data_IF_613010030182
#
_entry.id   IF_613010030182
#
_cell.length_a   1.000
_cell.length_b   1.000
_cell.length_c   1.000
_cell.angle_alpha   90.00
_cell.angle_beta   90.00
_cell.angle_gamma   90.00
#
_symmetry.space_group_name_H-M   'P 1'
#
loop_
_entity.id
_entity.type
_entity.pdbx_description
1 polymer ?
#
# COMPACT_ATOMS: atom_id res chain seq x y z
N UNK A 1 -15.34 -7.61 10.14
CA UNK A 1 -15.04 -6.87 9.23
C UNK A 1 -15.59 -5.46 9.03
N UNK A 2 -17.18 -5.18 8.38
CA UNK A 2 -18.10 -3.54 8.29
C UNK A 2 -17.84 -2.88 10.01
N UNK A 3 -17.85 -3.91 11.03
CA UNK A 3 -17.93 -2.73 12.23
C UNK A 3 -16.57 -2.29 12.49
N UNK A 4 -15.75 -3.43 12.18
CA UNK A 4 -14.32 -2.61 12.35
C UNK A 4 -13.96 -1.66 11.62
N UNK A 5 -14.56 -1.58 10.30
CA UNK A 5 -14.44 -0.37 9.80
C UNK A 5 -15.36 0.68 10.10
N UNK A 6 -15.98 0.78 10.68
CA UNK A 6 -16.84 1.95 11.20
C UNK A 6 -16.28 2.68 12.89
N UNK A 7 -15.43 1.54 13.35
CA UNK A 7 -14.83 1.74 14.37
C UNK A 7 -13.37 2.75 13.79
N UNK A 8 -12.64 2.20 13.15
CA UNK A 8 -11.89 2.94 12.48
C UNK A 8 -12.38 4.34 11.76
N UNK A 9 -13.34 4.68 11.21
CA UNK A 9 -14.22 6.11 10.65
C UNK A 9 -13.86 6.54 11.89
N UNK A 10 -14.90 6.28 12.76
CA UNK A 10 -14.88 6.86 14.09
C UNK A 10 -13.95 7.22 14.93
N UNK A 11 -12.99 6.54 14.99
CA UNK A 11 -11.69 7.17 15.42
C UNK A 11 -10.66 8.07 14.69
N UNK A 12 -11.36 8.50 13.38
CA UNK A 12 -10.62 9.46 12.09
C UNK A 12 -10.29 9.02 10.91
N UNK A 13 -10.46 7.62 10.91
CA UNK A 13 -10.24 7.23 9.71
C UNK A 13 -10.58 8.02 8.54
N UNK A 14 -9.79 8.43 7.26
CA UNK A 14 -10.00 8.99 6.15
C UNK A 14 -10.06 8.18 5.05
N UNK A 15 -9.05 7.50 5.26
CA UNK A 15 -8.27 6.68 4.39
C UNK A 15 -8.04 5.47 4.29
N UNK A 16 -8.44 4.22 3.50
CA UNK A 16 -8.03 3.23 3.65
C UNK A 16 -7.61 2.48 2.35
N UNK A 17 -6.13 1.27 2.25
CA UNK A 17 -6.26 0.70 1.49
C UNK A 17 -6.36 -0.98 1.97
N UNK A 18 -6.61 -1.40 0.99
CA UNK A 18 -6.55 -2.94 0.80
C UNK A 18 -5.80 -3.91 0.49
N UNK A 19 -4.85 -4.24 0.98
CA UNK A 19 -3.83 -5.13 0.69
C UNK A 19 -3.92 -6.49 1.77
N UNK A 20 -2.52 -7.13 1.41
CA UNK A 20 -2.74 -8.13 1.82
C UNK A 20 -1.92 -9.18 1.06
N UNK A 21 -2.06 -10.46 0.68
CA UNK A 21 -2.18 -11.43 -0.36
C UNK A 21 -1.93 -10.93 -1.97
N UNK A 22 -3.57 -11.18 -2.82
CA UNK A 22 -3.74 -10.51 -3.42
C UNK A 22 -5.35 -10.31 -3.25
N UNK A 23 -5.60 -8.96 -3.26
CA UNK A 23 -7.22 -8.70 -2.67
C UNK A 23 -8.29 -8.86 -4.13
N UNK A 24 -8.05 -9.43 -5.48
CA UNK A 24 -8.70 -10.07 -6.65
C UNK A 24 -9.03 -11.16 -6.40
N UNK A 25 -8.15 -12.01 -5.38
CA UNK A 25 -8.90 -13.63 -5.23
C UNK A 25 -10.06 -13.45 -4.60
N UNK A 26 -10.36 -12.35 -4.01
CA UNK A 26 -12.02 -12.32 -3.23
C UNK A 26 -12.81 -11.09 -3.53
N UNK A 27 -13.19 -11.05 -5.50
CA UNK A 27 -13.05 -9.84 -6.21
C UNK A 27 -14.89 -10.02 -5.41
N UNK A 28 -15.78 -10.58 -4.62
CA UNK A 28 -16.66 -9.58 -4.17
C UNK A 28 -17.03 -9.85 -3.07
N UNK A 29 -16.12 -10.06 -2.05
CA UNK A 29 -15.82 -9.42 -0.79
C UNK A 29 -15.35 -7.86 -0.76
N UNK A 30 -14.25 -8.09 -1.56
CA UNK A 30 -13.65 -6.75 -1.93
C UNK A 30 -14.78 -5.75 -2.93
N UNK A 31 -15.56 -5.78 -3.61
CA UNK A 31 -16.63 -5.04 -4.37
C UNK A 31 -16.87 -4.26 -2.72
N UNK A 32 -18.04 -5.65 -2.27
CA UNK A 32 -18.36 -5.46 -0.94
C UNK A 32 -17.93 -3.92 0.12
N UNK A 33 -16.72 -4.01 0.61
CA UNK A 33 -16.31 -3.38 1.59
C UNK A 33 -15.95 -1.97 0.69
N UNK A 34 -15.50 -1.99 -0.91
CA UNK A 34 -15.50 -0.86 -1.17
C UNK A 34 -16.53 -0.03 -1.10
N UNK A 35 -17.63 -0.80 -1.70
CA UNK A 35 -19.06 0.18 -1.64
C UNK A 35 -19.42 0.65 0.18
N UNK A 36 -19.25 -0.65 0.72
CA UNK A 36 -19.54 -0.15 2.23
C UNK A 36 -18.67 1.55 2.94
N UNK A 37 -17.39 1.38 2.45
CA UNK A 37 -16.29 2.44 2.81
C UNK A 37 -16.60 4.22 1.98
N UNK A 38 -17.53 3.47 0.77
CA UNK A 38 -17.77 4.93 -0.49
C UNK A 38 -19.43 5.28 0.30
N UNK A 39 -20.50 4.52 0.40
CA UNK A 39 -21.88 4.50 0.25
C UNK A 39 -22.01 4.82 1.78
N UNK A 40 -21.54 3.83 2.58
CA UNK A 40 -21.86 3.83 4.13
C UNK A 40 -21.00 4.64 5.18
N UNK A 41 -19.62 5.01 4.85
CA UNK A 41 -18.64 5.76 5.86
C UNK A 41 -18.50 6.84 5.11
N UNK A 42 -18.82 7.10 3.90
CA UNK A 42 -18.68 8.44 2.80
C UNK A 42 -17.16 9.00 2.68
N UNK A 43 -16.43 7.56 2.64
CA UNK A 43 -14.85 7.93 2.32
C UNK A 43 -14.85 8.12 0.84
N UNK A 44 -14.02 9.24 0.73
CA UNK A 44 -13.91 9.79 -0.76
C UNK A 44 -13.04 8.59 -1.70
N UNK A 45 -13.89 8.54 -3.00
CA UNK A 45 -13.60 7.71 -3.98
C UNK A 45 -13.41 7.94 -5.32
N UNK A 46 -12.30 8.24 -5.67
CA UNK A 46 -11.68 8.28 -6.92
C UNK A 46 -11.04 7.47 -7.13
N UNK A 47 -10.33 6.95 -8.55
CA UNK A 47 -9.61 5.82 -8.96
C UNK A 47 -8.98 7.09 -8.97
N UNK A 48 -7.20 6.82 -8.86
CA UNK A 48 -5.74 7.48 -9.17
C UNK A 48 -5.20 6.53 -9.64
N UNK A 49 -3.91 6.13 -10.24
CA UNK A 49 -3.46 5.11 -10.68
C UNK A 49 -1.88 5.18 -10.39
N UNK A 50 -1.39 4.56 -9.47
CA UNK A 50 -0.40 4.69 -8.64
C UNK A 50 0.66 3.64 -8.64
N UNK A 51 1.60 3.84 -9.06
CA UNK A 51 2.75 2.63 -9.01
C UNK A 51 3.32 2.19 -8.15
N UNK A 52 3.71 1.25 -7.73
CA UNK A 52 4.52 0.80 -6.26
C UNK A 52 5.75 -0.13 -7.57
N UNK A 53 6.55 -0.17 -6.52
CA UNK A 53 8.33 -0.97 -7.59
C UNK A 53 9.37 -1.54 -5.82
N UNK A 54 9.43 -2.53 -6.08
CA UNK A 54 10.71 -2.71 -5.26
C UNK A 54 11.55 -2.74 -5.77
N UNK A 55 13.03 -1.97 -5.03
CA UNK A 55 14.18 -1.85 -5.79
C UNK A 55 14.72 -3.03 -4.98
N UNK A 56 15.82 -4.22 -5.72
CA UNK A 56 16.48 -5.05 -5.51
C UNK A 56 17.88 -5.35 -6.19
N UNK A 57 18.14 -6.14 -5.99
CA UNK A 57 19.51 -6.71 -6.31
C UNK A 57 19.62 -6.27 -7.75
N UNK A 58 18.48 -6.88 -8.58
CA UNK A 58 18.20 -6.94 -10.13
C UNK A 58 17.89 -5.99 -10.78
N UNK A 59 17.34 -4.90 -10.13
CA UNK A 59 16.37 -3.82 -11.23
C UNK A 59 17.20 -2.37 -10.26
N UNK A 60 17.89 -2.33 -9.51
CA UNK A 60 18.41 -1.00 -8.42
C UNK A 60 19.11 -0.30 -9.79
N UNK A 61 19.47 -0.78 -10.60
CA UNK A 61 20.44 0.49 -11.89
C UNK A 61 19.60 0.22 -13.23
N UNK A 62 18.64 -0.05 -13.08
CA UNK A 62 17.68 -0.17 -13.82
C UNK A 62 17.28 1.39 -14.60
N UNK A 63 16.64 2.24 -15.61
CA UNK A 63 16.46 3.88 -15.48
C UNK A 63 15.07 3.46 -16.35
N UNK A 64 13.92 3.93 -15.60
CA UNK A 64 12.46 3.68 -15.57
C UNK A 64 11.96 5.11 -15.75
N UNK A 65 12.66 6.12 -16.08
CA UNK A 65 11.94 7.15 -16.20
C UNK A 65 10.93 7.51 -17.78
N UNK A 66 11.46 7.00 -18.83
CA UNK A 66 10.71 6.60 -19.89
C UNK A 66 9.35 6.00 -19.59
N UNK A 67 9.57 5.42 -19.43
CA UNK A 67 8.36 3.92 -18.58
C UNK A 67 7.19 4.63 -17.77
N UNK A 68 7.34 5.42 -16.73
CA UNK A 68 6.81 6.19 -15.88
C UNK A 68 6.17 7.50 -16.42
N UNK A 69 6.83 7.78 -17.11
CA UNK A 69 6.41 9.19 -17.69
C UNK A 69 4.77 8.73 -19.04
N UNK A 70 5.15 7.54 -19.40
CA UNK A 70 3.74 7.12 -20.22
C UNK A 70 2.78 6.46 -19.54
N UNK A 71 2.94 6.06 -18.45
CA UNK A 71 2.44 5.36 -17.45
C UNK A 71 1.13 6.43 -16.76
N UNK A 72 1.70 7.37 -16.38
CA UNK A 72 1.98 8.77 -15.95
C UNK A 72 0.61 9.05 -14.40
N UNK A 73 1.05 7.86 -13.62
CA UNK A 73 1.15 7.29 -12.29
C UNK A 73 0.86 8.79 -11.25
N UNK A 74 0.01 9.13 -10.63
CA UNK A 74 -0.15 10.00 -10.16
C UNK A 74 1.12 10.38 -8.45
N UNK A 75 1.45 8.94 -8.44
CA UNK A 75 2.46 8.81 -7.49
C UNK A 75 3.00 7.29 -7.83
N UNK A 76 4.32 7.29 -7.59
CA UNK A 76 5.30 6.56 -7.94
C UNK A 76 5.82 6.23 -6.56
N UNK A 77 5.92 5.07 -5.56
CA UNK A 77 6.12 4.85 -4.40
C UNK A 77 7.53 3.71 -4.69
N UNK A 78 8.69 4.59 -4.66
CA UNK A 78 9.85 3.32 -4.91
C UNK A 78 10.58 2.53 -3.34
N UNK A 79 10.29 1.79 -3.39
CA UNK A 79 10.86 1.04 -1.94
C UNK A 79 11.88 0.42 -2.23
N UNK A 80 13.04 0.60 -0.93
CA UNK A 80 14.38 -0.25 -0.58
C UNK A 80 13.80 -1.60 -0.32
N UNK A 81 14.13 -2.69 -0.68
CA UNK A 81 13.84 -4.48 -0.47
C UNK A 81 13.75 -4.08 0.74
N UNK A 82 12.99 -4.77 2.01
CA UNK A 82 13.28 -4.90 3.31
C UNK A 82 13.45 -6.16 3.77
N UNK A 83 14.07 -6.84 4.49
CA UNK A 83 13.89 -7.86 5.31
C UNK A 83 13.10 -8.02 6.71
N UNK A 84 12.01 -8.66 6.14
CA UNK A 84 10.87 -8.74 7.69
C UNK A 84 11.17 -10.31 8.41
N UNK A 85 11.50 -10.20 9.41
CA UNK A 85 11.31 -11.57 10.37
C UNK A 85 10.33 -12.50 10.55
N UNK A 86 10.14 -13.46 9.80
CA UNK A 86 8.90 -14.32 9.82
C UNK A 86 8.27 -14.08 8.75
N UNK A 87 8.43 -13.36 7.82
CA UNK A 87 7.80 -13.55 6.57
C UNK A 87 8.75 -13.83 4.93
N UNK A 88 10.03 -13.19 5.06
CA UNK A 88 10.89 -13.17 4.20
C UNK A 88 12.43 -13.65 4.49
N UNK A 89 12.58 -13.96 6.06
CA UNK A 89 13.81 -14.16 6.41
C UNK A 89 14.15 -16.13 6.40
N UNK A 90 13.05 -16.87 5.71
CA UNK A 90 13.58 -18.19 6.17
C UNK A 90 15.09 -18.95 5.03
N UNK A 91 15.60 -19.69 5.93
CA UNK A 91 16.65 -20.39 5.40
C UNK A 91 16.44 -21.04 4.15
N UNK A 92 17.45 -20.78 3.46
CA UNK A 92 17.24 -21.61 1.94
C UNK A 92 16.68 -23.40 1.65
N UNK A 93 17.05 -24.17 3.05
CA UNK A 93 16.12 -24.96 3.22
C UNK A 93 15.13 -25.33 3.21
N UNK A 94 14.59 -24.61 4.79
CA UNK A 94 13.20 -24.18 4.27
C UNK A 94 12.51 -23.44 3.10
N UNK A 95 12.99 -22.44 2.56
CA UNK A 95 12.48 -22.37 0.90
C UNK A 95 12.51 -23.54 -0.09
N UNK A 96 12.96 -24.38 -0.55
CA UNK A 96 13.03 -25.25 -1.08
C UNK A 96 12.05 -26.03 -0.82
N UNK A 97 11.58 -26.49 0.64
CA UNK A 97 10.79 -27.83 1.09
C UNK A 97 9.32 -27.13 1.61
N UNK A 98 9.10 -25.45 1.09
CA UNK A 98 7.84 -25.17 1.24
C UNK A 98 8.10 -23.76 -0.15
N UNK A 99 6.91 -24.22 -0.93
CA UNK A 99 6.22 -23.13 -1.72
C UNK A 99 6.01 -21.35 -1.12
N UNK A 100 5.60 -21.54 0.36
CA UNK A 100 4.93 -20.22 1.21
C UNK A 100 5.87 -19.52 1.71
N UNK A 101 7.42 -20.35 2.07
CA UNK A 101 8.74 -19.64 2.57
C UNK A 101 9.45 -18.93 2.11
N UNK A 102 9.81 -17.58 2.32
CA UNK A 102 11.08 -16.48 1.18
C UNK A 102 11.65 -16.78 2.10
N UNK A 103 13.06 -16.18 1.41
CA UNK A 103 14.41 -15.52 1.68
C UNK A 103 14.55 -14.30 0.26
N UNK A 104 14.52 -13.09 1.62
CA UNK A 104 14.95 -11.92 0.35
C UNK A 104 16.49 -11.56 0.62
N UNK A 105 17.03 -12.33 1.36
CA UNK A 105 18.88 -12.16 1.42
C UNK A 105 19.37 -11.54 0.73
N UNK A 106 19.23 -12.69 -0.74
CA UNK A 106 19.69 -12.24 -1.74
C UNK A 106 19.12 -11.10 -3.00
N UNK A 107 18.23 -10.60 -2.31
CA UNK A 107 17.79 -9.40 -3.17
C UNK A 107 18.32 -8.10 -2.34
N UNK A 108 18.40 -8.31 -1.33
CA UNK A 108 19.06 -6.98 -0.76
C UNK A 108 20.08 -5.77 -1.24
N UNK A 109 19.74 -4.49 -1.13
CA UNK A 109 20.67 -3.61 -1.80
C UNK A 109 21.37 -2.88 -0.77
N UNK A 110 22.29 -2.16 -0.11
CA UNK A 110 23.14 -1.17 0.30
C UNK A 110 22.22 0.19 -0.27
N UNK A 111 21.93 0.87 1.06
CA UNK A 111 21.31 2.47 1.62
C UNK A 111 21.56 3.26 0.47
N UNK A 112 23.26 3.06 0.02
CA UNK A 112 24.08 3.67 -1.09
C UNK A 112 23.33 3.39 -2.47
N UNK A 113 23.28 1.86 -2.75
CA UNK A 113 22.43 2.01 -4.06
C UNK A 113 21.03 1.85 -4.16
N UNK A 114 20.72 2.19 -3.09
CA UNK A 114 19.57 2.62 -3.39
C UNK A 114 19.31 4.00 -3.68
N UNK A 115 20.04 4.61 -3.24
CA UNK A 115 19.99 6.32 -2.94
C UNK A 115 20.59 6.70 -4.82
N UNK A 116 21.29 5.79 -4.91
CA UNK A 116 21.61 6.12 -6.50
C UNK A 116 20.70 5.95 -7.91
N UNK A 117 19.95 5.49 -7.00
CA UNK A 117 18.57 4.78 -7.89
C UNK A 117 17.57 5.85 -8.00
N UNK A 118 17.49 6.42 -6.34
CA UNK A 118 16.57 7.89 -5.83
C UNK A 118 17.33 9.22 -6.92
N UNK A 119 18.12 9.09 -6.73
CA UNK A 119 19.32 10.37 -7.39
C UNK A 119 19.00 10.35 -9.08
N UNK A 120 18.74 9.33 -9.93
CA UNK A 120 18.34 8.84 -11.15
C UNK A 120 16.93 9.41 -11.65
N UNK A 121 15.91 9.20 -10.78
CA UNK A 121 14.73 9.33 -11.15
C UNK A 121 13.87 10.08 -10.32
N UNK A 122 14.51 11.46 -9.52
CA UNK A 122 14.25 12.60 -8.07
C UNK A 122 13.61 13.72 -9.38
N UNK A 123 14.00 13.70 -10.46
CA UNK A 123 13.33 14.58 -11.52
C UNK A 123 12.26 14.27 -11.87
N UNK A 124 11.33 13.59 -11.82
CA UNK A 124 9.63 12.81 -11.34
C UNK A 124 9.37 13.28 -10.45
N UNK A 125 8.27 14.30 -10.86
CA UNK A 125 7.25 14.83 -9.68
C UNK A 125 6.39 13.69 -8.73
N UNK A 126 6.15 12.52 -9.51
CA UNK A 126 5.31 11.39 -9.12
C UNK A 126 6.16 10.50 -7.99
N UNK A 127 7.58 10.75 -8.29
CA UNK A 127 8.50 9.75 -7.37
C UNK A 127 8.61 10.48 -6.22
N UNK A 128 8.28 9.01 -4.91
CA UNK A 128 8.43 8.95 -3.67
C UNK A 128 9.54 8.10 -3.36
N UNK A 129 10.20 8.10 -3.03
CA UNK A 129 11.40 7.39 -2.20
C UNK A 129 10.62 6.87 -1.01
N UNK A 130 11.02 5.70 -0.88
CA UNK A 130 10.83 5.09 0.73
C UNK A 130 11.96 3.79 0.96
N UNK A 131 12.96 4.27 1.84
CA UNK A 131 14.36 3.94 2.00
C UNK A 131 13.54 3.19 3.61
N UNK A 132 14.57 1.64 3.58
CA UNK A 132 14.05 0.85 4.97
C UNK A 132 14.28 1.73 5.95
N UNK A 133 14.66 2.91 6.30
CA UNK A 133 14.91 3.35 7.62
C UNK A 133 13.71 4.26 7.63
N UNK A 134 12.91 4.11 6.85
CA UNK A 134 11.44 4.79 6.45
C UNK A 134 10.48 4.39 6.89
N UNK A 135 9.93 2.92 6.30
CA UNK A 135 9.07 1.75 6.00
C UNK A 135 8.84 1.20 6.91
N UNK A 136 9.74 1.35 7.91
CA UNK A 136 9.39 -0.04 9.17
C UNK A 136 8.48 0.40 10.28
N UNK A 137 8.24 1.69 10.37
CA UNK A 137 7.61 2.62 11.70
C UNK A 137 6.46 3.63 11.24
N UNK A 138 6.49 3.59 9.95
CA UNK A 138 5.63 4.50 9.28
C UNK A 138 4.20 4.19 8.45
N UNK A 139 3.62 3.02 8.93
CA UNK A 139 2.39 2.16 8.14
C UNK A 139 1.76 2.19 9.47
N UNK A 140 0.70 2.41 9.74
CA UNK A 140 -0.36 1.70 10.55
C UNK A 140 -0.96 0.46 9.30
N UNK A 141 -0.37 -0.89 9.46
CA UNK A 141 -1.06 -1.45 9.54
C UNK A 141 -2.57 -2.77 10.04
N UNK A 142 -3.29 -2.97 9.67
CA UNK A 142 -4.21 -3.66 10.41
C UNK A 142 -4.77 -5.18 9.64
N UNK A 143 -4.41 -6.66 10.27
CA UNK A 143 -4.35 -7.90 9.85
C UNK A 143 -5.70 -8.06 9.76
N UNK A 144 -5.77 -9.16 8.90
CA UNK A 144 -6.99 -10.00 8.89
C UNK A 144 -8.22 -10.01 10.26
N UNK A 145 -7.42 -10.27 10.98
CA UNK A 145 -8.53 -10.39 12.46
C UNK A 145 -8.65 -8.52 13.45
N UNK A 146 -8.24 -7.78 12.47
CA UNK A 146 -8.64 -6.35 12.98
C UNK A 146 -7.89 -6.27 14.11
N UNK A 147 -6.41 -6.47 14.39
CA UNK A 147 -5.25 -6.73 15.28
C UNK A 147 -4.54 -5.62 14.34
N UNK A 148 -3.77 -4.35 15.08
CA UNK A 148 -2.62 -3.59 14.31
C UNK A 148 -1.03 -4.28 14.88
N UNK A 149 -0.77 -4.09 13.32
CA UNK A 149 0.72 -4.74 13.81
C UNK A 149 1.73 -3.25 13.78
N UNK A 150 2.54 -3.63 14.57
CA UNK A 150 4.18 -3.10 15.07
C UNK A 150 5.14 -3.90 14.53
N UNK A 151 5.84 -2.80 13.45
CA UNK A 151 6.71 -3.85 13.06
C UNK A 151 8.13 -3.10 13.03
N UNK A 152 8.04 -2.49 14.49
CA UNK A 152 9.28 -2.12 14.90
C UNK A 152 10.81 -2.85 14.88
N UNK A 153 11.48 -2.13 15.33
CA UNK A 153 12.91 -2.56 15.31
C UNK A 153 13.05 -4.24 15.38
N UNK A 154 12.93 -4.30 17.26
CA UNK A 154 12.93 -5.35 17.65
C UNK A 154 11.67 -6.63 18.28
N UNK A 155 10.55 -6.28 18.10
CA UNK A 155 9.66 -7.35 18.39
C UNK A 155 8.65 -6.95 17.60
N UNK A 156 8.26 -7.77 16.36
CA UNK A 156 6.93 -7.56 16.28
C UNK A 156 6.08 -7.93 17.04
N UNK A 157 5.19 -7.05 17.23
CA UNK A 157 3.90 -7.20 18.52
C UNK A 157 2.61 -6.87 17.29
N UNK A 158 1.53 -7.64 18.40
CA UNK A 158 0.43 -7.70 17.71
C UNK A 158 -0.67 -6.65 18.71
N UNK A 159 -1.50 -6.08 18.47
CA UNK A 159 -2.34 -5.33 19.58
C UNK A 159 -3.56 -6.51 19.52
N UNK A 160 -4.19 -6.50 20.86
CA UNK A 160 -5.61 -7.18 20.97
C UNK A 160 -6.59 -6.36 19.67
N UNK A 161 -7.55 -7.42 18.83
CA UNK A 161 -8.30 -7.35 18.28
C UNK A 161 -8.87 -5.74 18.13
N UNK A 162 -9.36 -4.76 17.33
CA UNK A 162 -10.42 -3.25 17.73
C UNK A 162 -11.44 -3.86 17.85
N UNK A 163 -11.76 -4.96 17.52
CA UNK A 163 -13.61 -5.57 17.92
C UNK A 163 -13.33 -5.54 19.34
N UNK A 164 -12.72 -6.28 20.06
CA UNK A 164 -13.00 -6.59 21.47
C UNK A 164 -12.24 -5.15 22.09
N UNK A 165 -11.20 -4.77 22.18
CA UNK A 165 -11.20 -3.39 23.00
C UNK A 165 -11.24 -2.16 22.11
N UNK A 166 -11.68 -1.73 21.23
CA UNK A 166 -11.77 -0.28 20.33
C UNK A 166 -10.62 -0.24 20.01
N UNK A 167 -10.59 1.11 19.00
CA UNK A 167 -8.87 1.21 18.72
C UNK A 167 -8.25 2.16 19.44
N UNK A 168 -8.74 3.05 19.89
CA UNK A 168 -7.95 4.14 20.62
C UNK A 168 -6.80 2.75 22.21
N UNK A 169 -7.34 1.93 22.39
CA UNK A 169 -7.04 0.97 23.34
C UNK A 169 -5.81 -0.03 22.49
N UNK A 170 -6.20 -0.35 21.06
CA UNK A 170 -5.40 -1.18 20.68
C UNK A 170 -4.03 -0.48 20.09
N UNK A 171 -4.50 0.66 19.71
CA UNK A 171 -3.86 1.45 19.35
C UNK A 171 -2.16 2.47 20.51
N UNK A 172 -3.08 2.29 21.77
CA UNK A 172 -2.20 2.00 22.80
C UNK A 172 -1.54 1.04 23.01
N UNK A 173 -1.87 0.04 22.74
CA UNK A 173 -0.55 -1.47 22.55
C UNK A 173 0.66 -1.49 21.83
N UNK A 174 0.61 -0.18 20.52
CA UNK A 174 1.80 -1.00 19.45
C UNK A 174 2.29 0.87 19.89
N UNK A 175 3.81 0.66 19.30
CA UNK A 175 4.61 2.14 18.83
C UNK A 175 4.35 2.62 17.40
N UNK A 176 3.89 3.98 17.61
CA UNK A 176 3.46 4.61 15.96
C UNK A 176 4.68 5.91 16.09
N UNK A 177 5.28 5.34 14.58
CA UNK A 177 5.89 7.16 14.40
C UNK A 177 5.30 7.76 13.37
N UNK A 178 4.72 8.81 14.13
CA UNK A 178 3.61 9.71 13.43
C UNK A 178 4.72 10.72 12.97
N UNK A 179 5.93 10.81 12.78
CA UNK A 179 6.62 11.68 12.47
C UNK A 179 7.04 11.19 11.24
N UNK A 180 7.25 9.64 11.01
CA UNK A 180 7.72 9.37 10.16
C UNK A 180 6.83 8.70 9.27
N UNK A 181 5.26 8.70 9.44
CA UNK A 181 4.43 8.97 8.64
C UNK A 181 4.34 10.26 7.70
N UNK A 182 4.67 11.05 8.70
CA UNK A 182 4.43 12.98 7.92
C UNK A 182 5.79 13.07 6.75
N UNK A 183 7.26 12.25 6.97
CA UNK A 183 8.24 12.37 6.38
C UNK A 183 8.17 11.75 5.50
N UNK A 184 7.44 10.92 5.38
CA UNK A 184 7.50 9.76 4.26
C UNK A 184 6.15 10.01 2.98
N UNK A 185 6.19 11.72 3.43
CA UNK A 185 4.42 12.18 2.72
C UNK A 185 3.62 11.40 2.80
N UNK A 186 3.31 10.31 3.63
CA UNK A 186 1.48 9.71 4.15
C UNK A 186 0.52 10.49 4.00
N UNK A 187 0.93 11.85 4.23
CA UNK A 187 -0.28 12.98 3.38
C UNK A 187 -0.29 13.70 2.53
N UNK A 188 -0.85 13.28 1.44
CA UNK A 188 -1.09 13.74 0.45
C UNK A 188 -2.39 13.69 -0.57
N UNK A 189 -2.45 14.36 -1.44
CA UNK A 189 -4.19 14.34 -2.18
C UNK A 189 -4.40 13.68 -2.68
N UNK A 190 -5.22 12.59 -2.14
CA UNK A 190 -5.88 11.30 -2.48
C UNK A 190 -7.37 11.66 -3.22
N UNK A 191 -7.79 12.44 -3.29
CA UNK A 191 -9.62 12.74 -3.78
C UNK A 191 -8.35 13.51 -5.28
N UNK A 192 -10.16 13.40 -6.15
CA UNK A 192 -9.94 13.75 -7.16
C UNK A 192 -11.12 15.03 -6.89
N UNK A 193 -10.83 15.99 -7.74
CA UNK A 193 -12.09 17.49 -7.96
C UNK A 193 -12.74 16.41 -8.95
N UNK A 194 -14.38 16.51 -8.21
CA UNK A 194 -15.04 16.19 -9.00
C UNK A 194 -14.96 17.47 -10.41
N UNK A 195 -14.76 16.76 -11.65
CA UNK A 195 -14.56 17.97 -12.95
C UNK A 195 -15.86 18.35 -12.74
N UNK A 196 -15.93 19.60 -12.85
CA UNK A 196 -17.34 20.39 -12.86
C UNK A 196 -18.36 19.44 -13.87
N UNK A 197 -19.40 19.74 -13.55
CA UNK A 197 -20.47 19.24 -14.66
C UNK A 197 -20.00 20.36 -16.16
N UNK A 198 -19.66 19.55 -16.94
CA UNK A 198 -19.53 20.06 -17.93
C UNK A 198 -20.62 19.43 -18.88
N UNK A 199 -21.47 20.09 -19.21
CA UNK A 199 -22.76 19.50 -20.20
C UNK A 199 -22.02 19.36 -21.47
N UNK A 200 -21.60 17.80 -21.97
CA UNK A 200 -21.65 17.27 -22.94
C UNK A 200 -22.41 16.53 -23.45
N UNK A 201 -23.52 16.38 -23.79
CA UNK A 201 -24.65 16.11 -24.78
C UNK A 201 -24.02 15.35 -25.97
N UNK A 202 -24.37 14.09 -25.66
CA UNK A 202 -23.29 12.68 -26.53
C UNK A 202 -24.02 11.63 -26.15
N UNK A 203 -25.32 10.97 -26.69
CA UNK A 203 -25.67 10.27 -26.73
C UNK A 203 -25.57 9.08 -27.59
N UNK A 204 -24.83 7.93 -27.29
CA UNK A 204 -24.54 6.98 -27.94
C UNK A 204 -24.80 5.53 -27.43
N UNK A 205 -25.64 4.84 -27.60
CA UNK A 205 -26.04 4.36 -27.98
C UNK A 205 -25.79 2.76 -28.14
N UNK A 206 -26.31 1.86 -28.09
CA UNK A 206 -25.99 0.21 -27.99
C UNK A 206 -25.74 -0.06 -29.08
N UNK A 207 -24.47 -1.17 -29.27
CA UNK A 207 -23.63 -1.50 -30.75
C UNK A 207 -22.84 -3.16 -29.47
N UNK A 208 -23.75 -4.16 -29.66
CA UNK A 208 -22.95 -5.65 -29.42
C UNK A 208 -22.02 -5.74 -29.75
N UNK A 209 -21.55 -6.47 -28.76
CA UNK A 209 -21.18 -8.09 -28.89
C UNK A 209 -19.96 -8.46 -30.49
N UNK A 210 -19.14 -8.25 -30.26
CA UNK A 210 -17.85 -9.52 -31.09
C UNK A 210 -16.54 -9.07 -29.91
N UNK A 211 -16.04 -10.20 -29.30
CA UNK A 211 -15.84 -10.91 -30.63
C UNK A 211 -13.98 -11.26 -30.47
N UNK A 212 -13.53 -11.69 -29.27
CA UNK A 212 -11.50 -12.15 -29.56
C UNK A 212 -11.14 -13.46 -29.43
N UNK A 213 -10.82 -14.16 -30.10
CA UNK A 213 -10.13 -15.29 -30.34
C UNK A 213 -8.61 -14.73 -29.67
#
# INVERSE_FOLDING_TARGET
MKTGLRLLKNAGMRKINFAGGEPFLYPTKLAMLCRFCKEDLGLESGIKFKLNTVFCAYNWRGDMAETVRQLDPFRWEAFQVLLVKGENDAVERDVILSTRKRNARKLLISDNQFEAFCDKHRHLECFVPEPNSLMASSYLIVDEYLCFLDKGADVEKQSRSILDVGVLEALGEIHRDQKAFKRRGGVYEWTKDAVGEAEVGGGCGLADNEGWE
#
